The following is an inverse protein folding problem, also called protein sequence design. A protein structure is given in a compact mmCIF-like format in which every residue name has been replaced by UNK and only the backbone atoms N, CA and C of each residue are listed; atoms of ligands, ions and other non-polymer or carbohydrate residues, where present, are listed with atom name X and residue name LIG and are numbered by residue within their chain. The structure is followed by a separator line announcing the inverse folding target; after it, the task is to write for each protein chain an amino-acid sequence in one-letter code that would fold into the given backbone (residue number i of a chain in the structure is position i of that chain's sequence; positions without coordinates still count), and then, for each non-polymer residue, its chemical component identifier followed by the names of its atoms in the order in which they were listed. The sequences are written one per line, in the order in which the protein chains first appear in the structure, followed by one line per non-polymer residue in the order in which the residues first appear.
data_IF_065413895160
#
_entry.id   IF_065413895160
#
_cell.length_a   1.000
_cell.length_b   1.000
_cell.length_c   1.000
_cell.angle_alpha   90.00
_cell.angle_beta   90.00
_cell.angle_gamma   90.00
#
_symmetry.space_group_name_H-M   'P 1'
#
loop_
_entity.id
_entity.type
_entity.pdbx_description
1 polymer ?
#
# COMPACT_ATOMS: atom_id res chain seq x y z
N UNK A 1 1.68 -14.07 8.85
CA UNK A 1 2.70 -13.38 7.74
C UNK A 1 3.65 -14.32 6.75
N UNK A 2 3.00 -16.06 7.13
CA UNK A 2 3.62 -16.80 6.03
C UNK A 2 3.46 -17.16 5.00
N UNK A 3 2.22 -16.68 4.42
CA UNK A 3 2.03 -16.01 3.11
C UNK A 3 3.02 -15.24 2.46
N UNK A 4 3.15 -13.99 3.28
CA UNK A 4 4.30 -13.03 2.47
C UNK A 4 5.95 -14.28 2.88
N UNK A 5 5.91 -14.69 3.24
CA UNK A 5 7.72 -15.44 3.14
C UNK A 5 7.05 -16.89 2.13
N UNK A 6 6.17 -17.31 1.96
CA UNK A 6 5.80 -18.23 0.69
C UNK A 6 6.50 -17.42 -0.73
N UNK A 7 5.77 -16.17 -0.74
CA UNK A 7 5.82 -15.39 -2.06
C UNK A 7 7.15 -15.09 -2.16
N UNK A 8 8.19 -14.96 -1.34
CA UNK A 8 9.56 -14.22 -1.17
C UNK A 8 10.27 -15.48 -1.30
N UNK A 9 10.01 -17.14 -0.51
CA UNK A 9 10.76 -18.24 -1.40
C UNK A 9 10.09 -18.62 -2.63
N UNK A 10 9.23 -18.35 -3.46
CA UNK A 10 8.41 -18.70 -4.65
C UNK A 10 9.87 -17.82 -5.67
N UNK A 11 9.45 -16.41 -5.32
CA UNK A 11 10.58 -15.99 -6.32
C UNK A 11 11.80 -16.01 -6.52
N UNK A 12 12.46 -16.21 -5.23
CA UNK A 12 13.76 -16.52 -5.02
C UNK A 12 14.34 -17.57 -5.58
N UNK A 13 13.26 -18.61 -5.42
CA UNK A 13 13.73 -19.63 -6.12
C UNK A 13 13.37 -20.52 -7.23
N UNK A 14 12.00 -19.66 -7.63
CA UNK A 14 11.44 -20.21 -8.79
C UNK A 14 10.97 -19.36 -10.06
N UNK A 15 11.41 -17.64 -9.47
CA UNK A 15 11.85 -16.53 -10.40
C UNK A 15 12.39 -17.03 -11.61
N UNK A 16 12.27 -16.17 -12.52
CA UNK A 16 12.95 -16.04 -13.60
C UNK A 16 13.74 -14.67 -13.56
N UNK A 17 14.78 -14.54 -14.19
CA UNK A 17 15.85 -13.36 -13.97
C UNK A 17 15.89 -12.72 -15.25
N UNK A 18 15.77 -11.44 -14.90
CA UNK A 18 15.60 -10.24 -15.80
C UNK A 18 16.72 -8.89 -15.78
N UNK A 19 16.92 -8.27 -16.93
CA UNK A 19 17.64 -7.04 -16.58
C UNK A 19 16.67 -6.06 -16.33
N UNK A 20 16.97 -5.20 -15.49
CA UNK A 20 15.55 -4.30 -15.36
C UNK A 20 16.15 -2.66 -15.96
N UNK A 21 15.36 -1.75 -15.13
CA UNK A 21 16.02 -0.38 -16.11
C UNK A 21 17.27 0.40 -15.35
N UNK A 22 17.33 0.11 -13.59
CA UNK A 22 18.03 0.32 -12.87
C UNK A 22 19.62 -0.52 -13.42
N UNK A 23 19.41 -1.52 -13.96
CA UNK A 23 20.65 -2.26 -14.12
C UNK A 23 21.44 -3.07 -13.06
N UNK A 24 20.45 -3.36 -12.12
CA UNK A 24 20.94 -4.17 -10.64
C UNK A 24 20.50 -5.33 -11.03
N UNK A 25 19.38 -5.61 -12.20
CA UNK A 25 18.64 -6.71 -12.39
C UNK A 25 17.01 -7.25 -11.70
N UNK A 26 16.42 -8.50 -11.68
CA UNK A 26 15.39 -8.66 -10.77
C UNK A 26 15.46 -10.06 -11.08
N UNK A 27 14.90 -10.99 -9.98
CA UNK A 27 14.01 -12.05 -10.36
C UNK A 27 12.67 -12.03 -9.94
N UNK A 28 12.16 -12.71 -11.18
CA UNK A 28 10.67 -12.31 -11.02
C UNK A 28 9.39 -13.26 -10.96
N UNK A 29 8.18 -13.01 -10.63
CA UNK A 29 6.96 -13.99 -11.52
C UNK A 29 6.09 -13.16 -11.96
N UNK A 30 5.53 -13.95 -12.83
CA UNK A 30 4.02 -12.93 -13.35
C UNK A 30 2.77 -13.43 -12.52
N UNK A 31 2.47 -13.04 -11.74
CA UNK A 31 0.46 -13.02 -11.17
C UNK A 31 0.95 -13.73 -10.39
N UNK A 32 0.30 -13.08 -8.72
CA UNK A 32 0.90 -13.73 -7.62
C UNK A 32 -1.15 -13.16 -7.03
N UNK A 33 -1.04 -13.72 -5.92
CA UNK A 33 -2.25 -12.63 -4.81
C UNK A 33 -1.96 -13.71 -3.37
N UNK A 34 -1.90 -12.66 -2.32
CA UNK A 34 -1.88 -13.01 -1.09
C UNK A 34 -3.11 -12.49 -0.84
N UNK A 35 -3.64 -12.90 0.54
CA UNK A 35 -5.28 -12.32 1.19
C UNK A 35 -4.33 -12.74 2.74
N UNK A 36 -5.15 -12.09 3.25
CA UNK A 36 -5.12 -11.23 4.92
C UNK A 36 -6.34 -11.22 5.01
N UNK A 37 -6.74 -12.41 6.75
CA UNK A 37 -7.71 -11.64 7.30
C UNK A 37 -7.56 -10.57 8.30
N UNK A 38 -7.99 -9.69 8.16
CA UNK A 38 -7.62 -8.46 8.86
C UNK A 38 -8.49 -8.60 10.67
N UNK A 39 -9.49 -9.33 10.82
CA UNK A 39 -9.25 -9.55 11.91
C UNK A 39 -8.69 -10.75 12.80
N UNK A 40 -7.88 -11.54 12.51
CA UNK A 40 -6.88 -11.94 12.83
C UNK A 40 -5.48 -11.18 13.45
N UNK A 41 -5.48 -9.68 13.15
CA UNK A 41 -4.52 -9.06 13.28
C UNK A 41 -4.13 -8.06 12.19
N UNK A 42 -3.27 -7.29 12.49
CA UNK A 42 -3.11 -5.82 11.42
C UNK A 42 -1.78 -6.85 10.50
N UNK A 43 -1.65 -7.05 9.21
CA UNK A 43 -0.53 -8.13 8.38
C UNK A 43 1.05 -6.84 8.20
N UNK A 44 1.52 -6.09 9.44
CA UNK A 44 2.84 -5.72 9.64
C UNK A 44 3.68 -7.03 9.85
N UNK A 45 4.63 -6.60 8.81
CA UNK A 45 5.70 -7.92 8.91
C UNK A 45 6.21 -7.98 10.35
N UNK A 46 6.65 -9.17 10.47
CA UNK A 46 7.69 -9.04 12.03
C UNK A 46 8.70 -10.21 11.79
N UNK A 47 8.89 -10.57 10.91
CA UNK A 47 10.23 -10.98 10.16
C UNK A 47 11.31 -10.09 9.98
N UNK A 48 10.78 -8.97 9.58
CA UNK A 48 11.49 -7.83 10.00
C UNK A 48 11.16 -6.57 10.46
N UNK A 49 11.57 -5.91 11.38
CA UNK A 49 11.08 -4.21 11.49
C UNK A 49 11.18 -3.38 10.47
N UNK A 50 9.72 -2.90 10.56
CA UNK A 50 8.69 -1.75 9.54
C UNK A 50 8.59 -0.46 10.27
N UNK A 51 8.95 0.45 9.16
CA UNK A 51 9.00 1.87 10.21
C UNK A 51 7.45 2.32 9.61
N UNK A 52 6.37 1.93 10.62
CA UNK A 52 4.94 2.20 10.57
C UNK A 52 4.71 3.18 10.05
N UNK A 53 5.48 4.28 10.81
CA UNK A 53 5.33 6.07 11.20
C UNK A 53 5.04 6.50 9.34
N UNK A 54 6.46 5.60 8.69
CA UNK A 54 5.92 6.52 6.94
C UNK A 54 5.14 5.68 6.12
N UNK A 55 4.52 4.72 7.05
CA UNK A 55 3.13 3.79 6.28
C UNK A 55 1.74 4.93 6.26
N UNK A 56 1.58 5.40 7.33
CA UNK A 56 0.77 5.69 8.44
C UNK A 56 0.85 7.23 7.15
N UNK A 57 1.89 8.01 7.42
CA UNK A 57 2.21 9.85 6.82
C UNK A 57 2.09 9.95 5.66
N UNK A 58 2.23 8.56 4.73
CA UNK A 58 2.11 8.27 3.52
C UNK A 58 0.42 8.18 2.86
N UNK A 59 -0.22 6.88 3.57
CA UNK A 59 -1.59 7.18 3.85
C UNK A 59 -2.34 8.29 3.63
N UNK A 60 -2.20 9.10 4.46
CA UNK A 60 -2.85 10.24 4.84
C UNK A 60 -2.27 11.31 4.20
N UNK A 61 -1.36 11.63 3.79
CA UNK A 61 -0.91 12.07 2.32
C UNK A 61 -1.38 11.83 1.29
N UNK A 62 -1.77 10.72 0.73
CA UNK A 62 -2.38 10.52 -0.62
C UNK A 62 -4.02 10.76 -0.38
N UNK A 63 -4.44 10.17 1.24
CA UNK A 63 -6.13 11.11 1.32
C UNK A 63 -6.24 12.16 1.26
N UNK A 64 -5.11 13.18 1.66
CA UNK A 64 -4.85 14.74 1.69
C UNK A 64 -5.38 14.87 -0.07
N UNK A 65 -5.04 13.95 -0.87
CA UNK A 65 -5.01 14.11 -2.22
C UNK A 65 -3.74 15.05 -2.82
N UNK A 66 -2.36 15.30 -1.79
CA UNK A 66 -1.30 16.28 -1.75
C UNK A 66 -0.23 15.24 -2.69
N UNK A 67 0.16 16.26 -3.86
CA UNK A 67 1.70 15.68 -4.76
C UNK A 67 3.14 16.07 -4.43
N UNK A 68 3.14 16.81 -3.44
CA UNK A 68 4.21 17.15 -3.09
C UNK A 68 4.97 17.07 -1.84
N UNK A 69 5.98 16.34 -1.85
CA UNK A 69 6.78 15.81 -0.10
C UNK A 69 6.88 16.85 0.85
N UNK A 70 6.97 18.22 0.63
CA UNK A 70 7.15 18.97 1.93
C UNK A 70 6.47 18.52 3.55
N UNK A 71 4.90 17.96 3.24
CA UNK A 71 4.03 17.83 4.75
C UNK A 71 5.05 16.38 5.36
N UNK A 72 5.50 15.71 4.00
CA UNK A 72 5.71 14.32 4.10
C UNK A 72 7.23 14.44 5.05
N UNK A 73 8.55 15.80 4.91
CA UNK A 73 9.46 15.95 5.13
C UNK A 73 9.42 16.59 6.56
N UNK A 74 8.24 17.46 6.77
CA UNK A 74 8.24 18.04 7.52
C UNK A 74 7.76 16.80 8.86
N UNK A 75 7.07 15.89 8.50
CA UNK A 75 6.75 14.91 9.73
C UNK A 75 7.77 13.52 9.52
N UNK A 76 9.30 14.08 9.03
CA UNK A 76 10.25 12.56 9.34
C UNK A 76 9.74 11.83 8.04
N UNK A 77 9.22 11.72 6.93
CA UNK A 77 9.12 10.71 6.05
C UNK A 77 10.39 11.06 4.80
N UNK A 78 10.67 10.12 4.32
CA UNK A 78 11.71 10.74 3.15
C UNK A 78 11.70 9.21 1.83
N UNK A 79 10.58 8.86 2.15
CA UNK A 79 10.25 7.56 1.14
C UNK A 79 10.08 8.27 -0.43
N UNK A 80 9.76 9.27 -0.64
CA UNK A 80 9.81 9.67 -1.71
C UNK A 80 10.71 11.10 -2.15
N UNK A 81 11.70 11.30 -1.15
CA UNK A 81 12.72 12.59 -1.93
C UNK A 81 13.55 11.85 -3.01
N UNK A 82 13.60 11.01 -3.70
CA UNK A 82 14.37 10.45 -4.72
C UNK A 82 13.69 10.87 -5.81
N UNK A 83 12.36 10.83 -5.89
CA UNK A 83 11.61 10.96 -7.07
C UNK A 83 11.16 12.92 -7.56
N UNK A 84 11.24 13.24 -6.06
CA UNK A 84 10.52 14.81 -6.04
C UNK A 84 11.45 15.69 -6.69
N UNK A 85 10.86 16.56 -7.53
CA UNK A 85 11.79 17.73 -7.95
C UNK A 85 12.03 18.80 -7.28
N UNK A 86 13.18 19.43 -7.42
CA UNK A 86 14.20 20.55 -6.55
C UNK A 86 12.56 21.49 -5.59
N UNK A 87 11.58 21.57 -6.33
CA UNK A 87 10.54 21.81 -5.58
C UNK A 87 9.70 21.04 -4.35
N UNK A 88 9.98 19.65 -4.14
CA UNK A 88 8.99 18.78 -4.05
C UNK A 88 8.18 18.08 -4.38
N UNK A 89 8.12 18.53 -5.94
CA UNK A 89 6.66 17.97 -6.63
C UNK A 89 6.93 16.64 -6.82
N UNK A 90 6.03 15.77 -7.07
CA UNK A 90 5.78 14.50 -8.06
C UNK A 90 4.55 14.39 -9.39
N UNK A 91 4.48 15.21 -9.87
CA UNK A 91 3.43 15.40 -10.71
C UNK A 91 2.33 14.62 -9.96
N UNK A 92 1.28 14.28 -10.98
CA UNK A 92 -0.22 14.04 -10.42
C UNK A 92 -0.21 12.81 -10.36
N UNK A 93 0.41 12.47 -9.18
CA UNK A 93 0.47 10.64 -8.51
C UNK A 93 -0.79 10.46 -8.00
N UNK A 94 -0.27 9.34 -7.03
CA UNK A 94 -1.90 8.52 -6.51
C UNK A 94 -2.74 9.97 -5.08
N UNK A 95 -2.42 10.55 -4.97
CA UNK A 95 -3.30 11.36 -4.11
C UNK A 95 -4.03 12.43 -4.91
N UNK A 96 -3.63 13.02 -6.22
CA UNK A 96 -3.99 13.86 -7.13
C UNK A 96 -5.42 12.41 -7.87
N UNK A 97 -4.57 11.89 -8.19
CA UNK A 97 -6.14 10.58 -8.77
C UNK A 97 -7.07 9.99 -8.27
N UNK A 98 -6.83 9.57 -6.46
CA UNK A 98 -7.97 9.54 -5.88
C UNK A 98 -8.58 10.67 -5.57
N UNK A 99 -7.95 11.78 -5.50
CA UNK A 99 -9.01 12.95 -4.99
C UNK A 99 -9.14 13.99 -6.00
N UNK A 100 -8.80 14.07 -7.40
CA UNK A 100 -9.07 15.13 -7.96
C UNK A 100 -8.92 14.53 -9.45
N UNK A 101 -9.63 13.42 -10.11
CA UNK A 101 -9.28 13.02 -11.20
C UNK A 101 -9.91 13.79 -12.78
N UNK A 102 -8.92 14.13 -13.08
CA UNK A 102 -9.59 15.29 -14.09
C UNK A 102 -10.60 14.65 -15.14
N UNK A 103 -11.35 15.11 -15.78
CA UNK A 103 -12.78 14.31 -16.57
C UNK A 103 -12.65 15.65 -17.91
N UNK A 104 -13.08 14.45 -18.70
CA UNK A 104 -13.08 15.78 -20.29
C UNK A 104 -13.87 17.46 -20.14
N UNK A 105 -14.66 17.19 -19.37
CA UNK A 105 -15.46 18.46 -18.75
C UNK A 105 -15.44 19.25 -18.40
N UNK A 106 -14.07 19.45 -17.92
CA UNK A 106 -13.03 20.03 -16.65
C UNK A 106 -13.77 19.96 -15.35
N UNK A 107 -14.43 19.20 -15.06
CA UNK A 107 -14.79 18.73 -13.70
C UNK A 107 -13.54 17.74 -13.20
N UNK A 108 -13.15 17.60 -11.85
CA UNK A 108 -12.39 17.17 -11.18
C UNK A 108 -13.63 15.62 -10.12
N UNK A 109 -13.17 14.59 -10.50
CA UNK A 109 -13.85 13.77 -9.72
C UNK A 109 -12.88 13.08 -8.66
N UNK A 110 -13.75 13.08 -7.17
CA UNK A 110 -12.76 13.00 -5.88
C UNK A 110 -13.40 11.30 -6.04
N UNK A 111 -12.69 10.24 -6.05
CA UNK A 111 -13.12 8.92 -6.36
C UNK A 111 -13.70 8.33 -4.64
N UNK A 112 -12.62 8.78 -4.23
CA UNK A 112 -12.38 8.32 -2.22
C UNK A 112 -13.62 9.12 -1.64
N UNK A 113 -14.34 10.28 -1.86
CA UNK A 113 -15.70 10.61 -1.71
C UNK A 113 -16.81 9.80 -2.24
N UNK A 114 -16.71 9.87 -3.52
CA UNK A 114 -17.99 8.61 -4.31
C UNK A 114 -17.17 7.06 -3.57
N UNK A 115 -16.94 6.69 -3.26
CA UNK A 115 -16.41 5.88 -2.72
C UNK A 115 -16.99 5.31 -1.30
N UNK A 116 -17.08 6.43 -0.23
CA UNK A 116 -17.80 6.41 0.72
C UNK A 116 -19.37 6.45 0.86
N UNK A 117 -19.90 7.40 -0.41
CA UNK A 117 -21.32 7.55 -0.75
C UNK A 117 -21.70 6.54 -1.18
N UNK A 118 -21.05 5.71 -1.77
CA UNK A 118 -21.31 4.32 -2.30
C UNK A 118 -21.57 3.19 -1.69
N UNK A 119 -20.70 2.59 -0.67
CA UNK A 119 -20.52 2.24 0.94
C UNK A 119 -21.56 2.57 1.03
N UNK A 120 -22.07 3.55 1.42
CA UNK A 120 -23.52 3.99 2.83
C UNK A 120 -24.31 3.72 2.07
N UNK A 121 -24.94 4.05 0.62
CA UNK A 121 -26.29 3.98 -0.89
C UNK A 121 -26.33 2.76 -0.92
N UNK A 122 -25.12 2.31 -1.48
CA UNK A 122 -25.04 0.78 -2.76
C UNK A 122 -24.09 -0.12 -1.87
N UNK A 123 -24.06 -0.71 -0.56
CA UNK A 123 -22.72 -1.56 -0.41
C UNK A 123 -23.29 -3.26 -1.03
N UNK A 124 -23.40 -3.36 -1.78
CA UNK A 124 -23.56 -4.02 -2.93
C UNK A 124 -23.33 -3.89 -4.11
N UNK A 125 -22.54 -2.62 -4.35
CA UNK A 125 -22.18 -2.15 -5.75
C UNK A 125 -20.73 -2.60 -5.83
N UNK A 126 -20.85 -3.29 -7.20
CA UNK A 126 -19.74 -3.68 -7.77
C UNK A 126 -18.54 -2.73 -8.24
N UNK A 127 -18.73 -1.94 -8.30
CA UNK A 127 -18.33 -0.33 -8.93
C UNK A 127 -17.53 0.13 -7.74
N UNK A 128 -17.21 0.05 -6.53
CA UNK A 128 -16.42 0.37 -5.55
C UNK A 128 -14.89 0.23 -5.67
N UNK A 129 -14.40 0.94 -6.76
CA UNK A 129 -13.30 0.95 -7.31
C UNK A 129 -12.65 2.63 -7.27
N UNK A 130 -11.40 2.51 -6.80
CA UNK A 130 -10.96 3.57 -7.16
C UNK A 130 -9.36 3.08 -8.02
N UNK A 131 -9.31 4.38 -8.95
CA UNK A 131 -8.03 3.91 -9.69
C UNK A 131 -7.14 4.96 -9.50
N UNK A 132 -5.67 4.84 -9.54
CA UNK A 132 -4.94 5.81 -9.96
C UNK A 132 -3.79 5.43 -11.09
N UNK A 133 -4.45 4.25 -11.73
CA UNK A 133 -3.66 4.13 -13.39
C UNK A 133 -4.54 5.11 -14.14
N UNK A 134 -3.68 6.82 -14.58
CA UNK A 134 -4.68 7.48 -15.54
C UNK A 134 -3.54 7.13 -17.10
N UNK A 135 -3.68 7.14 -17.68
CA UNK A 135 -3.11 6.57 -19.49
C UNK A 135 -2.53 8.36 -19.81
N UNK A 136 -3.08 9.64 -19.90
CA UNK A 136 -3.45 10.50 -20.23
C UNK A 136 -2.85 11.37 -19.23
N UNK A 137 -1.75 10.82 -18.18
CA UNK A 137 -1.23 11.60 -17.45
C UNK A 137 0.01 10.78 -16.88
N UNK A 138 0.05 9.63 -17.11
CA UNK A 138 1.17 8.85 -17.16
C UNK A 138 2.87 9.81 -17.17
N UNK A 139 2.89 10.03 -18.04
CA UNK A 139 4.44 10.80 -18.98
C UNK A 139 4.19 12.27 -17.55
N UNK A 140 3.54 12.37 -16.55
CA UNK A 140 3.62 13.85 -15.92
C UNK A 140 3.74 13.29 -14.57
N UNK A 141 4.20 12.20 -14.13
CA UNK A 141 4.18 11.78 -13.03
C UNK A 141 5.62 11.25 -12.75
N UNK A 142 6.22 11.66 -11.98
CA UNK A 142 7.74 11.53 -11.60
C UNK A 142 7.68 9.98 -11.10
N UNK A 143 6.85 8.92 -10.53
CA UNK A 143 7.26 7.34 -10.77
C UNK A 143 5.49 7.64 -11.40
N UNK A 144 5.01 6.40 -11.98
CA UNK A 144 4.05 5.72 -12.45
C UNK A 144 3.26 4.43 -11.48
N UNK A 145 2.26 4.90 -10.95
CA UNK A 145 1.40 4.29 -10.12
C UNK A 145 1.81 2.69 -10.22
N UNK A 146 2.51 2.30 -9.27
CA UNK A 146 2.58 0.46 -9.06
C UNK A 146 1.45 -0.17 -8.46
N UNK A 147 0.32 1.10 -7.49
CA UNK A 147 -0.61 0.06 -6.96
C UNK A 147 -1.47 1.10 -7.92
N UNK A 148 -2.52 0.10 -8.85
CA UNK A 148 -2.88 0.85 -10.18
C UNK A 148 -4.41 0.80 -9.81
N UNK A 149 -4.90 0.21 -8.84
CA UNK A 149 -6.44 -0.08 -8.87
C UNK A 149 -6.77 -0.84 -7.38
N UNK A 150 -7.73 -0.57 -6.78
CA UNK A 150 -8.15 -1.02 -5.82
C UNK A 150 -9.65 -1.11 -5.59
N UNK A 151 -10.52 -1.97 -5.36
CA UNK A 151 -12.20 -2.79 -5.31
C UNK A 151 -12.10 -2.83 -3.65
N UNK A 152 -13.60 -2.28 -3.46
CA UNK A 152 -13.79 -2.73 -2.15
C UNK A 152 -15.12 -3.83 -2.65
N UNK A 153 -15.42 -4.58 -1.38
CA UNK A 153 -16.39 -5.63 -1.32
C UNK A 153 -16.68 -5.74 -0.17
N UNK A 154 -18.25 -5.66 0.27
CA UNK A 154 -19.04 -6.10 1.29
C UNK A 154 -20.14 -7.09 1.33
N UNK A 155 -19.88 -7.96 2.05
CA UNK A 155 -20.85 -8.99 2.84
C UNK A 155 -20.28 -9.43 4.29
N UNK A 156 -21.72 -9.65 4.17
CA UNK A 156 -22.07 -10.45 6.11
C UNK A 156 -21.57 -9.01 7.18
N UNK A 157 -22.12 -8.05 6.59
CA UNK A 157 -21.71 -6.65 7.10
C UNK A 157 -19.88 -6.42 7.93
N UNK A 158 -19.23 -7.14 6.80
CA UNK A 158 -17.88 -6.74 6.83
C UNK A 158 -17.08 -6.11 5.16
N UNK A 159 -16.13 -5.09 5.63
CA UNK A 159 -15.38 -4.71 4.15
C UNK A 159 -13.81 -5.34 3.81
N UNK A 160 -13.91 -5.99 2.79
CA UNK A 160 -12.67 -6.45 1.87
C UNK A 160 -12.48 -5.23 0.64
N UNK A 161 -10.83 -5.46 0.84
CA UNK A 161 -10.50 -4.41 0.03
C UNK A 161 -9.23 -5.92 -0.94
N UNK A 162 -9.15 -5.29 -2.08
CA UNK A 162 -8.39 -6.27 -2.82
C UNK A 162 -7.55 -4.66 -3.73
N UNK A 163 -6.23 -5.06 -3.67
CA UNK A 163 -5.59 -3.90 -4.62
C UNK A 163 -5.12 -5.21 -6.05
N UNK A 164 -4.47 -3.82 -7.21
CA UNK A 164 -4.14 -4.74 -7.84
C UNK A 164 -2.60 -3.92 -8.06
N UNK A 165 -1.60 -4.44 -7.90
CA UNK A 165 0.32 -3.94 -7.83
C UNK A 165 0.53 -4.19 -9.34
N UNK A 166 0.95 -3.45 -10.62
CA UNK A 166 1.34 -4.06 -11.83
C UNK A 166 2.99 -4.36 -11.75
N UNK A 167 3.69 -3.62 -10.37
CA UNK A 167 5.16 -3.57 -10.24
C UNK A 167 5.46 -3.98 -9.22
N UNK A 168 5.97 -4.93 -8.50
CA UNK A 168 5.87 -5.26 -7.19
C UNK A 168 7.33 -5.95 -5.88
N UNK A 169 7.96 -4.40 -5.91
CA UNK A 169 9.26 -5.05 -5.07
C UNK A 169 9.20 -6.07 -3.97
N UNK A 170 9.37 -7.08 -3.66
CA UNK A 170 8.63 -7.76 -2.90
C UNK A 170 9.12 -7.77 -1.56
N UNK A 171 10.59 -7.33 -1.58
CA UNK A 171 11.45 -6.59 -0.52
C UNK A 171 11.15 -5.98 0.53
N UNK A 172 11.19 -4.69 -0.56
CA UNK A 172 11.07 -3.51 0.14
C UNK A 172 10.00 -2.60 0.52
N UNK A 173 8.94 -2.52 -1.04
CA UNK A 173 7.68 -2.12 -1.44
C UNK A 173 6.62 -3.06 -0.67
N UNK A 174 6.74 -4.13 -1.27
CA UNK A 174 5.24 -5.03 -1.21
C UNK A 174 4.77 -5.28 0.62
N UNK A 175 5.69 -5.24 1.35
CA UNK A 175 5.49 -4.99 2.89
C UNK A 175 4.78 -4.06 3.39
N UNK A 176 5.44 -2.46 2.88
CA UNK A 176 4.75 -1.74 3.12
C UNK A 176 3.56 -1.41 2.28
N UNK A 177 3.08 -1.68 1.07
CA UNK A 177 1.83 -1.71 0.77
C UNK A 177 0.75 -3.01 1.09
N UNK A 178 1.40 -4.21 1.76
CA UNK A 178 0.36 -4.30 2.69
C UNK A 178 -0.32 -4.13 3.73
N UNK A 179 0.54 -3.50 4.61
CA UNK A 179 0.61 -2.80 5.38
C UNK A 179 -0.53 -0.98 5.33
N UNK A 180 0.06 -0.69 4.27
CA UNK A 180 -1.32 0.59 4.03
C UNK A 180 -2.62 0.53 3.36
N UNK A 181 -2.66 -0.15 2.76
CA UNK A 181 -4.05 -1.03 2.41
C UNK A 181 -4.68 -1.60 3.13
N UNK A 182 -3.91 -2.49 4.33
CA UNK A 182 -5.03 -3.11 5.37
C UNK A 182 -5.63 -1.58 6.36
N UNK A 183 -4.66 -1.29 6.24
CA UNK A 183 -4.32 0.49 7.33
C UNK A 183 -5.89 1.20 6.45
N UNK A 184 -5.89 1.02 5.27
CA UNK A 184 -6.95 1.97 4.63
C UNK A 184 -8.56 1.49 4.69
N UNK A 185 -7.86 -0.10 4.56
CA UNK A 185 -9.26 -0.89 4.52
C UNK A 185 -9.98 -0.83 6.07
N UNK A 186 -9.32 -1.02 7.00
CA UNK A 186 -9.77 -0.53 8.62
C UNK A 186 -10.77 1.22 8.92
N UNK A 187 -9.27 2.14 8.29
CA UNK A 187 -10.08 3.11 8.10
C UNK A 187 -11.23 3.86 7.82
N UNK A 188 -11.56 3.02 6.65
CA UNK A 188 -12.91 2.73 5.64
C UNK A 188 -14.21 2.00 6.25
N UNK A 189 -13.96 1.16 7.00
CA UNK A 189 -14.82 0.32 7.36
C UNK A 189 -15.38 1.06 8.97
N UNK A 190 -14.37 1.50 9.14
CA UNK A 190 -14.90 2.30 10.91
C UNK A 190 -15.79 3.34 10.45
N UNK A 191 -14.88 4.55 9.63
CA UNK A 191 -16.12 5.47 8.83
C UNK A 191 -17.38 5.04 8.39
N UNK A 192 -17.58 3.87 7.50
CA UNK A 192 -18.74 3.15 7.09
C UNK A 192 -19.55 2.32 8.43
N UNK A 193 -19.44 2.64 9.26
CA UNK A 193 -19.90 1.63 10.18
C UNK A 193 -19.60 -0.25 10.22
N UNK A 194 -18.75 -0.63 9.44
CA UNK A 194 -18.58 -1.89 8.84
C UNK A 194 -17.35 -2.39 9.68
N UNK A 195 -17.45 -3.96 9.62
CA UNK A 195 -16.53 -4.19 10.30
C UNK A 195 -15.18 -4.84 9.19
N UNK A 196 -14.05 -5.25 9.70
CA UNK A 196 -12.74 -5.60 8.73
C UNK A 196 -13.31 -6.69 7.96
N UNK A 197 -12.99 -7.20 6.97
CA UNK A 197 -12.68 -8.56 6.05
C UNK A 197 -11.68 -9.12 6.05
N UNK A 198 -11.22 -9.09 4.62
CA UNK A 198 -9.68 -9.28 3.94
C UNK A 198 -9.58 -8.28 3.44
N UNK A 199 -8.00 -8.16 3.35
CA UNK A 199 -7.27 -7.66 2.42
C UNK A 199 -6.76 -8.45 1.42
N UNK A 200 -7.26 -8.21 0.18
CA UNK A 200 -6.33 -9.25 -0.92
C UNK A 200 -5.66 -8.82 -1.67
N UNK A 201 -4.10 -9.06 -1.72
CA UNK A 201 -2.65 -8.20 -2.09
C UNK A 201 -2.85 -9.46 -4.04
N UNK A 202 -2.64 -8.54 -4.98
CA UNK A 202 -2.65 -9.09 -6.45
C UNK A 202 -1.66 -8.30 -7.09
N UNK A 203 -0.90 -9.20 -6.99
CA UNK A 203 0.52 -8.38 -7.95
C UNK A 203 0.67 -9.47 -9.25
N UNK A 204 0.87 -8.73 -10.23
CA UNK A 204 1.36 -8.11 -11.59
C UNK A 204 2.71 -9.03 -11.48
N UNK A 205 3.41 -7.78 -11.96
CA UNK A 205 4.78 -8.56 -11.82
C UNK A 205 5.43 -8.24 -10.20
N UNK A 206 6.12 -9.51 -9.99
CA UNK A 206 6.42 -10.06 -8.38
C UNK A 206 8.09 -9.77 -7.85
N UNK A 207 8.82 -8.92 -8.10
CA UNK A 207 10.45 -9.02 -8.33
C UNK A 207 11.17 -8.59 -6.81
N UNK A 208 12.20 -9.45 -7.41
CA UNK A 208 13.29 -9.48 -5.92
C UNK A 208 14.88 -9.00 -6.58
N UNK A 209 14.99 -7.69 -6.16
CA UNK A 209 16.07 -7.23 -7.32
C UNK A 209 17.41 -8.19 -6.60
N UNK A 210 17.75 -7.91 -7.35
CA UNK A 210 19.20 -8.90 -7.12
C UNK A 210 20.44 -8.78 -5.99
N UNK A 211 20.39 -7.33 -6.03
CA UNK A 211 21.25 -7.32 -4.69
C UNK A 211 20.28 -7.38 -3.74
N UNK A 212 19.09 -7.93 -3.26
CA UNK A 212 18.36 -8.79 -2.17
C UNK A 212 18.51 -9.69 -1.93
N UNK A 213 19.24 -10.58 -2.84
CA UNK A 213 18.71 -12.23 -2.24
C UNK A 213 19.33 -12.67 -0.95
N UNK A 214 20.45 -12.21 -0.61
CA UNK A 214 21.43 -12.74 0.39
C UNK A 214 19.97 -11.82 1.43
N UNK A 215 19.51 -11.03 1.85
CA UNK A 215 18.56 -10.05 2.81
C UNK A 215 17.01 -10.76 2.59
N UNK A 216 16.74 -11.46 1.63
CA UNK A 216 15.82 -12.10 1.19
C UNK A 216 16.01 -13.62 1.95
N UNK A 217 17.40 -14.35 1.78
CA UNK A 217 17.67 -15.71 2.52
C UNK A 217 17.60 -15.58 4.12
N UNK A 218 18.33 -14.34 4.40
CA UNK A 218 18.05 -13.93 5.43
C UNK A 218 16.92 -14.01 6.59
N UNK A 219 15.69 -13.08 5.71
CA UNK A 219 14.37 -12.93 6.19
C UNK A 219 13.78 -14.59 6.28
N UNK A 220 14.01 -15.07 5.11
CA UNK A 220 13.52 -16.59 4.94
C UNK A 220 14.00 -17.77 6.38
N UNK A 221 15.15 -17.60 6.93
CA UNK A 221 15.28 -17.99 8.23
C UNK A 221 14.46 -17.69 9.17
N UNK A 222 14.11 -16.99 9.05
CA UNK A 222 13.08 -16.00 10.33
C UNK A 222 11.66 -16.73 10.66
N UNK A 223 11.36 -17.33 11.81
CA UNK A 223 9.92 -17.64 12.16
C UNK A 223 9.50 -16.04 12.39
N UNK A 224 7.96 -16.30 12.03
CA UNK A 224 7.13 -14.74 12.06
C UNK A 224 6.25 -14.79 13.30
N UNK A 225 6.29 -13.90 14.37
CA UNK A 225 5.78 -13.62 15.57
C UNK A 225 4.28 -13.33 15.41
N UNK A 226 3.40 -13.35 16.62
CA UNK A 226 2.29 -13.29 16.36
C UNK A 226 1.90 -11.50 15.94
N UNK A 227 0.76 -12.09 14.99
CA UNK A 227 0.21 -10.44 14.59
C UNK A 227 0.25 -9.11 15.13
N UNK A 228 0.50 -8.14 15.12
CA UNK A 228 0.17 -6.88 15.84
C UNK A 228 -1.66 -6.91 15.92
N UNK A 229 -1.82 -5.66 16.69
CA UNK A 229 -2.96 -4.61 16.38
C UNK A 229 -2.49 -3.35 16.60
N UNK A 230 -3.37 -2.89 15.37
CA UNK A 230 -3.48 -1.22 15.20
C UNK A 230 -5.17 -1.05 15.73
N UNK A 231 -4.74 -0.01 16.81
CA UNK A 231 -5.89 1.00 17.39
C UNK A 231 -6.17 1.98 16.67
N UNK A 232 -7.28 2.15 15.92
CA UNK A 232 -7.71 3.53 15.70
C UNK A 232 -8.68 4.42 16.23
N UNK A 233 -8.06 5.63 16.83
CA UNK A 233 -9.66 6.56 16.99
C UNK A 233 -10.89 5.80 16.94
N UNK A 234 -11.98 5.86 18.00
CA UNK A 234 -13.19 5.35 17.09
C UNK A 234 -14.30 6.63 17.18
N UNK A 235 -13.44 7.78 18.26
CA UNK A 235 -13.62 9.25 17.75
C UNK A 235 -13.68 9.67 16.67
N UNK A 236 -13.30 9.42 15.50
CA UNK A 236 -13.00 10.14 14.12
C UNK A 236 -13.86 8.99 13.30
N UNK A 237 -14.76 10.08 12.99
CA UNK A 237 -16.05 9.61 12.03
C UNK A 237 -15.49 9.60 10.20
N UNK A 238 -14.44 10.95 9.80
CA UNK A 238 -14.56 11.06 8.49
C UNK A 238 -13.32 10.81 8.18
N UNK A 239 -13.10 10.16 7.51
CA UNK A 239 -12.01 9.31 6.55
C UNK A 239 -10.81 10.53 6.28
N UNK A 240 -10.88 11.65 6.28
CA UNK A 240 -10.13 12.63 6.11
C UNK A 240 -9.57 13.95 6.73
N UNK A 241 -10.15 13.25 8.33
CA UNK A 241 -10.06 13.96 9.82
C UNK A 241 -8.74 13.11 10.88
N UNK A 242 -8.48 12.12 10.12
CA UNK A 242 -7.53 11.21 10.56
C UNK A 242 -6.01 11.98 10.58
N UNK A 243 -5.47 11.57 11.76
CA UNK A 243 -4.26 12.19 12.14
C UNK A 243 -3.29 11.08 12.53
N UNK A 244 -2.19 11.19 12.60
CA UNK A 244 -1.12 10.14 12.87
C UNK A 244 -1.73 9.42 14.16
N UNK A 245 -1.35 10.56 15.80
CA UNK A 245 -2.14 10.47 16.79
C UNK A 245 -3.06 9.82 16.91
N UNK A 246 -4.18 9.47 15.69
CA UNK A 246 -5.47 8.51 15.79
C UNK A 246 -5.14 6.94 15.68
N UNK A 247 -3.68 6.44 15.63
CA UNK A 247 -3.30 5.22 15.19
C UNK A 247 -2.47 4.75 16.50
N UNK A 248 -2.84 3.77 17.50
CA UNK A 248 -2.15 3.09 17.74
C UNK A 248 -1.35 1.70 17.49
N UNK A 249 -0.54 1.09 17.80
CA UNK A 249 0.50 0.18 17.04
C UNK A 249 0.93 -0.71 18.70
N UNK A 250 0.11 -2.12 18.79
CA UNK A 250 -0.11 -2.66 19.94
C UNK A 250 0.38 -4.03 19.28
N UNK A 251 1.35 -4.74 20.67
CA UNK A 251 1.73 -6.18 20.35
C UNK A 251 2.81 -6.20 19.45
N UNK A 252 3.75 -5.42 19.04
CA UNK A 252 4.72 -5.43 17.77
C UNK A 252 6.01 -5.77 18.26
N UNK A 253 6.02 -6.95 17.88
CA UNK A 253 7.16 -7.85 18.31
C UNK A 253 7.99 -7.75 16.85
N UNK A 254 8.98 -7.53 16.34
CA UNK A 254 9.19 -7.97 15.02
C UNK A 254 10.75 -8.34 15.41
N UNK A 255 11.65 -9.21 14.72
CA UNK A 255 12.67 -9.35 14.40
C UNK A 255 13.20 -7.89 14.13
N UNK A 256 14.65 -7.71 14.08
CA UNK A 256 15.43 -6.36 13.46
C UNK A 256 15.04 -6.05 12.26
N UNK A 257 15.19 -4.95 11.37
CA UNK A 257 15.60 -4.13 10.87
C UNK A 257 16.37 -4.98 9.83
N UNK A 258 16.09 -5.52 8.28
CA UNK A 258 17.32 -5.86 7.29
C UNK A 258 17.62 -4.96 6.08
N UNK A 259 18.42 -3.99 6.69
CA UNK A 259 19.17 -3.20 5.36
C UNK A 259 18.92 -3.75 3.99
N UNK A 260 18.46 -2.89 2.98
CA UNK A 260 18.50 -3.24 1.46
C UNK A 260 18.68 -1.86 0.98
N UNK A 261 19.39 -2.03 0.06
CA UNK A 261 19.85 -0.77 -1.02
C UNK A 261 18.31 -0.30 -1.88
N UNK A 262 18.04 0.80 -2.26
CA UNK A 262 16.66 1.21 -2.63
C UNK A 262 17.51 1.03 -3.98
N UNK A 263 16.75 0.27 -4.68
CA UNK A 263 17.33 0.38 -6.87
C UNK A 263 16.50 1.86 -7.42
N UNK A 264 17.13 2.13 -7.70
CA UNK A 264 16.34 4.00 -8.53
C UNK A 264 16.98 4.48 -9.87
#
# INVERSE_FOLDING_TARGET
MKIYLDLLSHVLNQGTDSADRTGVGTRSIFGYQMRFDLQAGFPLLTTKKLHLRSIIYELLWFLKGDTNIAWLKENGVSIWDEWADEKGNLGPVYGYQWRSWPAPDGRHIDQISNLLTMIKETPYSRRLIVSAWNPALIEEMALPPCHCLFQFYIADGKLSCQLYQRSADIFLGVPFNIASYALLTMMVAQVCGLKVGDFIHTLGDAHLYSNHFDQARCQLTRTPNTLPLVFINPAVTDLFSFKFEDFELLNYEAHPHIKAPVAV
#
